data_IF_689441364840
#
_entry.id   IF_689441364840
#
_cell.length_a   1.000
_cell.length_b   1.000
_cell.length_c   1.000
_cell.angle_alpha   90.00
_cell.angle_beta   90.00
_cell.angle_gamma   90.00
#
_symmetry.space_group_name_H-M   'P 1'
#
loop_
_entity.id
_entity.type
_entity.pdbx_description
1 polymer ?
#
# COMPACT_ATOMS: atom_id res chain seq x y z
N UNK A 1 0.02 -5.75 24.78
CA UNK A 1 -0.37 -4.85 25.50
C UNK A 1 -1.28 -6.24 26.42
N UNK A 2 -1.04 -6.19 27.74
CA UNK A 2 -2.16 -6.91 28.51
C UNK A 2 -3.41 -6.45 28.97
N UNK A 3 -4.67 -7.35 29.06
CA UNK A 3 -6.01 -6.58 29.60
C UNK A 3 -5.45 -6.57 30.90
N UNK A 4 -5.86 -5.33 31.33
CA UNK A 4 -5.67 -4.74 33.15
C UNK A 4 -7.07 -5.19 34.39
N UNK A 5 -7.49 -6.06 33.88
CA UNK A 5 -8.49 -6.87 34.29
C UNK A 5 -9.96 -6.16 35.41
N UNK A 6 -9.15 -4.83 35.48
CA UNK A 6 -10.21 -3.93 36.49
C UNK A 6 -11.05 -2.41 35.75
N UNK A 7 -11.01 -2.99 34.08
CA UNK A 7 -11.10 -1.31 33.55
C UNK A 7 -12.02 -1.85 32.36
N UNK A 8 -13.27 -1.31 32.36
CA UNK A 8 -14.08 -0.99 31.63
C UNK A 8 -14.22 0.58 31.16
N UNK A 9 -13.62 1.04 29.65
CA UNK A 9 -14.75 2.22 29.24
C UNK A 9 -15.88 2.59 29.83
N UNK A 10 -16.01 3.82 30.28
CA UNK A 10 -17.52 3.98 29.88
C UNK A 10 -18.24 3.40 29.08
N UNK A 11 -17.69 2.74 27.83
CA UNK A 11 -18.87 2.49 27.13
C UNK A 11 -18.44 0.67 26.71
N UNK A 12 -17.85 0.46 27.86
CA UNK A 12 -17.96 -1.57 28.41
C UNK A 12 -17.02 -1.79 27.31
N UNK A 13 -15.89 -1.45 26.64
CA UNK A 13 -14.81 -1.66 26.11
C UNK A 13 -13.96 -1.68 26.85
N UNK A 14 -12.92 -3.35 26.80
CA UNK A 14 -12.00 -3.20 27.63
C UNK A 14 -10.08 -2.27 27.13
N UNK A 15 -10.15 -1.96 28.99
CA UNK A 15 -8.34 -0.77 28.35
C UNK A 15 -7.32 -1.79 28.83
N UNK A 16 -6.30 -1.46 27.85
CA UNK A 16 -5.48 -2.48 27.65
C UNK A 16 -4.05 -1.70 28.53
N UNK A 17 -3.32 -2.14 28.68
CA UNK A 17 -1.74 -1.61 29.27
C UNK A 17 -0.44 -2.02 28.31
N UNK A 18 0.02 -1.17 27.82
CA UNK A 18 1.04 -1.22 26.65
C UNK A 18 2.38 -2.07 27.93
N UNK A 19 3.36 -3.21 27.47
CA UNK A 19 4.00 -3.64 28.13
C UNK A 19 5.01 -2.68 28.00
N UNK A 20 6.06 -2.31 28.75
CA UNK A 20 6.74 -1.33 28.74
C UNK A 20 7.94 -1.75 28.94
N UNK A 21 8.02 -2.99 29.77
CA UNK A 21 9.51 -3.82 29.09
C UNK A 21 9.53 -5.03 28.29
N UNK A 22 9.80 -5.22 27.43
CA UNK A 22 9.51 -6.86 26.83
C UNK A 22 10.35 -7.82 27.33
N UNK A 23 11.35 -7.52 28.12
CA UNK A 23 12.27 -8.63 28.96
C UNK A 23 11.57 -9.60 30.46
N UNK A 24 10.36 -8.32 30.61
CA UNK A 24 9.92 -8.76 32.23
C UNK A 24 9.05 -9.82 31.91
N UNK A 25 9.53 -11.29 32.19
CA UNK A 25 9.07 -12.15 32.46
C UNK A 25 7.70 -12.81 32.73
N UNK A 26 7.19 -11.28 33.70
CA UNK A 26 5.51 -11.71 34.22
C UNK A 26 5.35 -11.39 32.73
N UNK A 27 5.22 -10.59 31.75
CA UNK A 27 4.06 -10.92 30.97
C UNK A 27 4.34 -11.90 29.88
N UNK A 28 5.41 -12.38 29.97
CA UNK A 28 5.59 -13.75 29.52
C UNK A 28 4.75 -15.10 29.17
N UNK A 29 4.80 -15.16 30.81
CA UNK A 29 3.76 -16.11 31.43
C UNK A 29 2.39 -15.50 31.09
N UNK A 30 2.05 -14.54 31.08
CA UNK A 30 0.77 -14.01 30.85
C UNK A 30 -0.14 -14.26 29.45
N UNK A 31 1.33 -14.60 28.61
CA UNK A 31 0.94 -14.71 27.38
C UNK A 31 -0.58 -15.80 27.11
N UNK A 32 -0.51 -16.08 27.79
CA UNK A 32 -1.42 -17.44 27.95
C UNK A 32 -2.33 -16.84 28.48
N UNK A 33 -2.55 -15.82 29.21
CA UNK A 33 -3.41 -15.27 29.87
C UNK A 33 -4.16 -14.15 29.30
N UNK A 34 -3.98 -13.92 27.68
CA UNK A 34 -4.64 -13.06 26.83
C UNK A 34 -4.03 -11.52 26.90
N UNK A 35 -2.38 -11.78 26.22
CA UNK A 35 -1.84 -10.61 25.91
C UNK A 35 -2.30 -10.52 24.50
N UNK A 36 -2.10 -9.50 24.06
CA UNK A 36 -2.91 -9.24 22.46
C UNK A 36 -1.57 -9.03 21.99
N UNK A 37 -1.01 -8.86 20.53
CA UNK A 37 -0.29 -7.95 20.00
C UNK A 37 -1.02 -7.07 19.40
N UNK A 38 -0.94 -5.21 19.32
CA UNK A 38 -1.11 -4.48 18.19
C UNK A 38 -0.44 -3.84 17.67
N UNK A 39 -0.45 -4.16 16.11
CA UNK A 39 0.17 -3.00 15.34
C UNK A 39 0.65 -1.41 15.77
N UNK A 40 1.53 -1.13 16.13
CA UNK A 40 1.73 -0.08 16.18
C UNK A 40 2.09 1.08 15.59
N UNK A 41 2.29 0.47 14.13
CA UNK A 41 1.55 1.22 12.91
C UNK A 41 3.08 1.98 12.20
N UNK A 42 3.97 1.94 12.96
CA UNK A 42 5.63 2.69 13.11
C UNK A 42 6.64 2.20 12.25
N UNK A 43 6.37 0.63 13.08
CA UNK A 43 7.43 -0.14 12.78
C UNK A 43 7.41 -1.03 11.72
N UNK A 44 9.09 -1.01 11.08
CA UNK A 44 8.72 -1.93 10.20
C UNK A 44 8.08 -2.97 9.84
N UNK A 45 7.97 -3.57 10.68
CA UNK A 45 7.09 -4.67 10.46
C UNK A 45 5.50 -4.17 10.11
N UNK A 46 4.77 -3.49 10.77
CA UNK A 46 3.32 -2.85 10.66
C UNK A 46 3.73 -2.16 9.10
N UNK A 47 4.31 -1.40 9.11
CA UNK A 47 4.79 -0.70 7.41
C UNK A 47 4.35 -1.86 6.26
N UNK A 48 5.43 -2.26 6.60
CA UNK A 48 5.72 -3.89 5.52
C UNK A 48 3.85 -4.19 5.23
N UNK A 49 2.99 -4.46 6.07
CA UNK A 49 2.11 -5.43 6.17
C UNK A 49 0.93 -4.28 5.23
N UNK A 50 0.95 -2.84 6.14
CA UNK A 50 0.54 -2.01 5.53
C UNK A 50 0.55 -1.91 3.46
N UNK A 51 1.84 -1.96 3.40
CA UNK A 51 2.37 -1.66 2.13
C UNK A 51 2.02 -2.69 1.10
N UNK A 52 1.60 -4.14 2.08
CA UNK A 52 1.04 -5.65 1.24
C UNK A 52 -0.28 -5.31 1.14
N UNK A 53 -0.88 -4.72 2.17
CA UNK A 53 -2.06 -4.45 2.67
C UNK A 53 -2.48 -3.31 1.09
N UNK A 54 -1.98 -2.92 0.60
CA UNK A 54 -2.41 -1.62 -0.52
C UNK A 54 -1.67 -2.40 -1.79
N UNK A 55 -0.94 -3.54 -1.62
CA UNK A 55 -0.68 -4.10 -2.79
C UNK A 55 -2.21 -4.85 -3.70
N UNK A 56 -2.16 -5.80 -2.22
CA UNK A 56 -3.58 -6.84 -2.25
C UNK A 56 -4.45 -6.05 -2.99
N UNK A 57 -5.18 -4.80 -2.24
CA UNK A 57 -6.02 -3.94 -2.99
C UNK A 57 -6.04 -3.79 -4.42
N UNK A 58 -4.77 -3.50 -4.54
CA UNK A 58 -4.81 -2.83 -6.13
C UNK A 58 -4.84 -4.14 -6.73
N UNK A 59 -4.82 -5.11 -6.55
CA UNK A 59 -4.93 -6.29 -7.49
C UNK A 59 -6.70 -7.14 -7.56
N UNK A 60 -7.23 -6.49 -6.39
CA UNK A 60 -8.44 -6.83 -6.22
C UNK A 60 -9.61 -5.51 -6.70
N UNK A 61 -8.92 -4.64 -7.05
CA UNK A 61 -9.00 -3.30 -7.75
C UNK A 61 -9.55 -3.70 -9.70
N UNK A 62 -7.61 -4.29 -10.04
CA UNK A 62 -7.82 -5.06 -11.18
C UNK A 62 -8.36 -6.10 -11.61
N UNK A 63 -8.57 -6.67 -10.38
CA UNK A 63 -10.00 -8.08 -10.87
C UNK A 63 -10.76 -7.65 -11.31
N UNK A 64 -11.84 -6.83 -10.29
CA UNK A 64 -13.07 -6.12 -10.64
C UNK A 64 -13.12 -5.35 -12.26
N UNK A 65 -12.55 -4.53 -12.12
CA UNK A 65 -12.44 -3.51 -13.27
C UNK A 65 -11.40 -4.56 -14.68
N UNK A 66 -11.00 -5.19 -14.77
CA UNK A 66 -10.30 -6.34 -15.56
C UNK A 66 -9.12 -5.89 -16.32
N UNK A 67 -8.96 -4.44 -15.94
CA UNK A 67 -7.42 -3.65 -17.15
C UNK A 67 -7.43 -2.47 -16.21
N UNK A 68 -5.93 -2.47 -16.11
CA UNK A 68 -5.34 -1.30 -15.77
C UNK A 68 -3.79 -0.86 -16.42
N UNK A 69 -2.81 -0.04 -16.30
CA UNK A 69 -2.05 0.22 -16.78
C UNK A 69 -0.69 1.30 -15.51
N UNK A 70 0.66 0.66 -15.38
CA UNK A 70 1.48 0.90 -14.34
C UNK A 70 2.05 2.45 -15.72
N UNK A 71 2.11 3.46 -14.50
CA UNK A 71 2.44 4.66 -15.97
C UNK A 71 3.67 5.15 -14.85
N UNK A 72 4.47 5.97 -15.51
CA UNK A 72 5.82 6.88 -14.37
C UNK A 72 5.48 7.77 -15.42
N UNK A 73 5.43 9.32 -14.84
CA UNK A 73 5.72 10.49 -14.98
C UNK A 73 6.80 11.68 -14.52
N UNK A 74 7.80 11.65 -15.34
CA UNK A 74 8.95 12.16 -15.02
C UNK A 74 8.88 13.72 -15.40
N UNK A 75 9.22 14.99 -15.04
CA UNK A 75 9.04 16.61 -15.27
C UNK A 75 10.46 16.17 -16.47
N UNK A 76 10.42 17.45 -17.99
CA UNK A 76 11.70 17.43 -18.24
C UNK A 76 12.13 18.78 -17.63
N UNK A 77 13.30 19.72 -17.82
CA UNK A 77 14.11 20.42 -17.28
C UNK A 77 13.28 21.97 -17.41
N UNK A 78 12.21 21.91 -17.75
CA UNK A 78 11.74 23.41 -17.93
C UNK A 78 10.38 23.74 -17.27
N UNK A 79 9.53 22.26 -16.48
CA UNK A 79 8.90 22.12 -15.64
C UNK A 79 9.23 21.77 -14.62
N UNK A 80 9.87 21.33 -14.10
CA UNK A 80 10.70 20.79 -12.73
C UNK A 80 10.21 21.38 -11.62
N UNK A 81 9.36 21.50 -10.63
CA UNK A 81 9.17 22.48 -9.55
C UNK A 81 10.64 22.75 -8.63
N UNK A 82 10.99 23.61 -8.85
CA UNK A 82 11.75 24.28 -7.88
C UNK A 82 11.55 24.71 -6.92
N UNK A 83 12.32 25.02 -5.39
CA UNK A 83 12.09 24.80 -3.90
C UNK A 83 13.11 26.13 -4.24
N UNK A 84 12.66 27.29 -3.30
CA UNK A 84 13.81 28.62 -3.31
C UNK A 84 13.66 29.09 -1.71
N UNK A 85 14.49 29.03 -0.99
CA UNK A 85 14.83 29.60 0.16
C UNK A 85 15.37 30.95 0.25
N UNK A 86 14.80 31.83 1.00
CA UNK A 86 15.35 33.21 0.72
C UNK A 86 15.75 33.75 -0.80
N UNK A 87 15.10 33.59 -1.94
CA UNK A 87 15.08 33.04 -3.29
C UNK A 87 16.35 32.67 -4.02
N UNK A 88 17.20 31.43 -3.25
CA UNK A 88 18.27 30.82 -3.83
C UNK A 88 17.65 29.90 -3.45
N UNK A 89 18.04 28.39 -5.19
CA UNK A 89 17.15 27.71 -5.41
C UNK A 89 17.49 26.23 -4.39
N UNK A 90 17.25 25.87 -3.39
CA UNK A 90 17.31 24.75 -2.59
C UNK A 90 17.30 22.99 -3.33
N UNK A 91 16.76 22.75 -3.98
CA UNK A 91 16.43 21.77 -4.85
C UNK A 91 14.97 21.49 -5.50
N UNK A 92 14.41 20.44 -5.92
CA UNK A 92 13.35 19.56 -6.80
C UNK A 92 12.29 19.50 -5.17
N UNK A 93 11.03 19.95 -6.03
CA UNK A 93 10.20 19.41 -4.98
C UNK A 93 9.22 18.65 -5.72
N UNK A 94 8.06 17.63 -5.47
CA UNK A 94 7.26 16.80 -5.96
C UNK A 94 5.87 18.08 -5.95
N UNK A 95 5.04 17.82 -6.57
CA UNK A 95 3.75 18.86 -6.65
C UNK A 95 2.33 17.78 -6.58
N UNK A 96 1.53 17.62 -5.68
CA UNK A 96 0.89 17.49 -5.76
C UNK A 96 -0.53 17.83 -6.93
N UNK A 97 -0.57 19.33 -7.23
CA UNK A 97 -1.43 19.92 -7.95
C UNK A 97 -1.35 19.53 -9.50
N UNK A 98 0.07 19.20 -9.89
CA UNK A 98 0.49 18.37 -11.07
C UNK A 98 0.10 17.34 -11.33
N UNK A 99 -0.36 15.91 -10.36
CA UNK A 99 -1.06 15.07 -10.16
C UNK A 99 -2.54 14.99 -10.48
N UNK A 100 -2.65 16.08 -9.61
CA UNK A 100 -4.32 16.39 -9.86
C UNK A 100 -4.83 16.64 -11.04
N UNK A 101 -4.15 17.93 -11.97
CA UNK A 101 -4.05 18.05 -12.99
C UNK A 101 -3.73 17.40 -14.50
N UNK A 102 -2.98 15.88 -13.69
CA UNK A 102 -2.81 15.08 -14.59
C UNK A 102 -4.09 14.33 -14.70
N UNK A 103 -4.54 13.87 -13.17
CA UNK A 103 -5.75 13.01 -14.02
C UNK A 103 -7.23 13.71 -14.01
N UNK A 104 -6.76 15.50 -14.12
CA UNK A 104 -8.40 15.56 -14.43
C UNK A 104 -8.32 16.19 -16.16
N UNK A 105 -7.09 16.01 -16.50
CA UNK A 105 -6.58 16.14 -18.06
C UNK A 105 -7.26 14.59 -18.63
N UNK A 106 -6.75 13.66 -18.16
CA UNK A 106 -6.92 12.77 -18.42
C UNK A 106 -8.55 11.85 -18.06
N UNK A 107 -9.30 12.24 -17.17
CA UNK A 107 -10.77 11.82 -16.86
C UNK A 107 -11.19 12.81 -18.35
N UNK A 108 -11.20 14.12 -18.10
CA UNK A 108 -11.96 14.41 -19.39
C UNK A 108 -11.78 14.34 -20.90
N UNK A 109 -10.67 13.74 -21.01
CA UNK A 109 -10.54 12.88 -22.34
C UNK A 109 -10.74 11.62 -22.74
N UNK A 110 -10.70 10.88 -21.80
CA UNK A 110 -11.08 8.90 -21.49
C UNK A 110 -12.47 8.80 -20.82
N UNK A 111 -12.87 9.45 -19.77
CA UNK A 111 -14.06 9.43 -18.92
C UNK A 111 -15.59 9.64 -19.71
N UNK A 112 -15.64 8.29 -20.32
CA UNK A 112 -17.51 8.79 -20.40
C UNK A 112 -17.15 8.41 -22.39
N UNK A 113 -15.93 8.67 -22.77
CA UNK A 113 -15.95 8.27 -24.03
C UNK A 113 -16.37 7.01 -24.75
N UNK A 114 -17.18 6.35 -25.73
CA UNK A 114 -17.46 5.04 -26.46
C UNK A 114 -18.07 4.02 -25.77
N UNK A 115 -19.26 4.38 -24.93
CA UNK A 115 -20.11 3.69 -24.04
C UNK A 115 -19.45 2.17 -23.37
N UNK A 116 -18.52 2.76 -22.53
CA UNK A 116 -17.77 2.26 -21.68
C UNK A 116 -18.27 2.22 -20.50
N UNK A 117 -19.79 1.56 -20.07
CA UNK A 117 -19.99 1.54 -18.78
C UNK A 117 -19.73 1.74 -17.45
N UNK A 118 -18.34 1.61 -17.02
CA UNK A 118 -17.56 1.46 -16.17
C UNK A 118 -16.45 2.85 -16.27
N UNK A 119 -16.72 3.96 -17.06
CA UNK A 119 -15.72 4.93 -17.29
C UNK A 119 -15.13 5.81 -16.25
N UNK A 120 -15.01 5.63 -15.16
CA UNK A 120 -14.56 6.63 -13.99
C UNK A 120 -13.18 5.86 -13.57
N UNK A 121 -12.52 6.34 -14.60
CA UNK A 121 -10.40 6.12 -14.39
C UNK A 121 -10.58 5.98 -12.67
N UNK A 122 -10.19 5.36 -12.15
CA UNK A 122 -9.36 5.35 -10.60
C UNK A 122 -8.83 5.12 -10.91
N UNK A 123 -7.28 5.47 -9.51
CA UNK A 123 -6.03 5.22 -9.56
C UNK A 123 -5.45 5.27 -8.25
N UNK A 124 -4.44 5.12 -8.10
CA UNK A 124 -3.32 5.05 -6.80
C UNK A 124 -1.93 5.45 -7.22
N UNK A 125 -1.89 6.58 -7.11
CA UNK A 125 -0.04 7.36 -7.45
C UNK A 125 0.67 7.36 -5.95
N UNK A 126 1.90 7.59 -6.30
CA UNK A 126 3.17 8.13 -5.31
C UNK A 126 4.11 8.93 -6.11
N UNK A 127 4.28 9.78 -5.42
CA UNK A 127 5.15 10.82 -5.64
C UNK A 127 6.55 9.88 -4.75
N UNK A 128 7.80 10.21 -5.63
CA UNK A 128 9.53 10.04 -5.36
C UNK A 128 10.04 10.53 -5.81
N UNK A 129 11.07 10.73 -4.78
CA UNK A 129 12.55 11.47 -5.41
C UNK A 129 13.74 10.82 -5.76
N UNK A 130 13.92 10.54 -7.39
CA UNK A 130 15.04 10.02 -7.52
C UNK A 130 16.14 9.51 -6.92
N UNK A 131 17.28 8.54 -6.49
CA UNK A 131 17.99 8.21 -5.92
C UNK A 131 19.54 9.14 -5.78
N UNK A 132 19.47 8.84 -6.69
CA UNK A 132 21.09 10.02 -7.38
C UNK A 132 20.71 11.52 -8.21
N UNK A 133 19.96 11.68 -8.32
CA UNK A 133 19.37 13.31 -9.19
C UNK A 133 18.29 14.12 -8.05
N UNK A 134 17.46 13.38 -7.42
CA UNK A 134 16.69 13.61 -6.34
C UNK A 134 15.42 14.38 -7.39
N UNK A 135 15.83 14.28 -8.71
CA UNK A 135 14.61 14.89 -9.34
C UNK A 135 12.97 14.29 -9.00
N UNK A 136 12.23 14.90 -8.46
CA UNK A 136 10.39 14.02 -8.68
C UNK A 136 9.83 12.83 -9.68
N UNK A 137 9.91 12.09 -9.80
CA UNK A 137 8.99 11.11 -10.26
C UNK A 137 7.76 10.67 -9.52
N UNK A 138 6.85 10.25 -10.24
CA UNK A 138 5.15 9.77 -9.91
C UNK A 138 4.95 8.55 -10.49
N UNK A 139 4.69 7.40 -9.94
CA UNK A 139 4.46 6.21 -10.10
C UNK A 139 2.88 5.71 -9.82
N UNK A 140 2.07 5.46 -10.67
CA UNK A 140 0.58 5.52 -10.53
C UNK A 140 0.30 3.94 -11.49
N UNK A 141 -0.81 3.57 -11.00
CA UNK A 141 -1.71 2.45 -11.55
C UNK A 141 -2.79 2.84 -11.84
N UNK A 142 -3.44 3.19 -13.19
CA UNK A 142 -4.61 3.74 -13.61
C UNK A 142 -5.29 2.27 -13.81
N UNK A 143 -6.37 2.11 -13.24
CA UNK A 143 -7.56 1.14 -13.22
C UNK A 143 -8.52 1.51 -14.27
N UNK A 144 -9.52 0.99 -14.79
CA UNK A 144 -10.01 0.98 -16.66
C UNK A 144 -9.48 1.42 -17.61
N UNK A 145 -7.91 1.69 -17.58
CA UNK A 145 -7.52 1.72 -18.96
C UNK A 145 -6.39 0.51 -19.17
N UNK A 146 -6.55 -0.15 -20.10
CA UNK A 146 -5.32 -1.14 -20.61
C UNK A 146 -4.17 -0.89 -21.49
N UNK A 147 -3.59 -1.57 -22.00
CA UNK A 147 -2.04 -1.09 -23.13
C UNK A 147 -3.32 -1.35 -24.48
N UNK A 148 -4.41 -1.95 -24.79
CA UNK A 148 -5.09 -1.34 -25.83
C UNK A 148 -5.91 -0.56 -26.32
N UNK A 149 -6.25 0.47 -24.92
CA UNK A 149 -6.60 1.76 -25.21
C UNK A 149 -5.96 2.59 -25.72
N UNK A 150 -4.79 2.46 -26.08
CA UNK A 150 -3.55 3.03 -26.45
C UNK A 150 -2.81 2.73 -28.23
N UNK A 151 -3.30 2.53 -29.11
CA UNK A 151 -3.07 2.57 -30.59
C UNK A 151 -2.09 2.91 -31.41
N UNK A 152 -1.79 4.12 -30.41
CA UNK A 152 -0.79 5.26 -30.86
C UNK A 152 0.15 4.11 -29.94
N UNK A 153 0.58 4.01 -28.89
CA UNK A 153 1.59 3.12 -28.18
C UNK A 153 3.28 3.09 -28.67
N UNK A 154 4.43 3.23 -28.48
CA UNK A 154 5.83 3.12 -29.32
C UNK A 154 6.38 2.41 -28.27
N UNK A 155 6.83 1.10 -28.43
CA UNK A 155 7.80 0.52 -27.57
C UNK A 155 9.03 1.02 -27.21
N UNK A 156 9.56 0.97 -26.67
CA UNK A 156 10.76 1.83 -25.94
C UNK A 156 11.56 1.11 -25.17
N UNK A 157 11.70 -0.61 -24.57
CA UNK A 157 12.45 -1.43 -24.30
C UNK A 157 11.37 -2.10 -22.98
N UNK A 158 12.35 -2.79 -22.27
CA UNK A 158 11.86 -3.35 -21.00
C UNK A 158 12.24 -2.79 -19.83
N UNK A 159 11.29 -2.74 -18.62
CA UNK A 159 11.78 -2.25 -17.57
C UNK A 159 12.36 -2.82 -16.33
N UNK A 160 12.45 -2.66 -15.25
CA UNK A 160 13.27 -3.50 -14.37
C UNK A 160 12.40 -4.53 -14.13
N UNK A 161 10.83 -5.31 -13.95
CA UNK A 161 10.48 -6.01 -13.82
C UNK A 161 10.21 -7.09 -14.90
N UNK A 162 11.15 -6.64 -16.39
CA UNK A 162 11.10 -7.57 -17.29
C UNK A 162 9.72 -7.43 -18.43
N UNK A 163 9.17 -6.36 -17.78
CA UNK A 163 8.02 -5.89 -18.66
C UNK A 163 8.30 -5.14 -19.90
N UNK A 164 7.54 -5.16 -20.90
CA UNK A 164 7.89 -4.04 -21.87
C UNK A 164 7.08 -3.04 -21.95
N UNK A 165 8.00 -1.79 -21.83
CA UNK A 165 7.12 -0.17 -21.40
C UNK A 165 7.18 0.18 -22.85
N UNK A 166 6.23 0.88 -22.90
CA UNK A 166 5.67 2.21 -24.29
C UNK A 166 5.67 3.58 -23.72
N UNK A 167 6.32 4.77 -24.98
CA UNK A 167 5.83 5.69 -24.74
C UNK A 167 3.93 5.90 -25.24
N UNK A 168 3.16 7.02 -25.13
CA UNK A 168 1.61 6.35 -24.87
C UNK A 168 1.47 8.21 -25.13
N UNK A 169 1.61 8.72 -26.95
CA UNK A 169 1.38 9.97 -26.92
C UNK A 169 -0.22 10.50 -25.86
N UNK A 170 -1.30 9.76 -26.26
CA UNK A 170 -2.36 10.46 -25.51
C UNK A 170 -2.41 10.41 -24.29
N UNK A 171 -1.19 9.99 -23.77
CA UNK A 171 -1.20 10.19 -21.82
C UNK A 171 -0.31 11.42 -21.47
N UNK A 172 0.58 10.95 -22.74
CA UNK A 172 1.58 12.66 -22.70
C UNK A 172 0.84 13.85 -23.27
N UNK A 173 -0.22 13.90 -23.69
CA UNK A 173 -0.87 15.02 -23.94
C UNK A 173 -1.70 15.95 -22.80
N UNK A 174 -2.10 14.48 -21.76
CA UNK A 174 -2.70 15.09 -20.33
C UNK A 174 -1.21 15.17 -19.20
N UNK A 175 -0.10 14.63 -19.45
CA UNK A 175 1.03 15.41 -18.94
C UNK A 175 1.72 15.90 -19.33
N UNK A 176 1.73 17.57 -19.85
CA UNK A 176 2.75 18.45 -21.19
C UNK A 176 4.01 18.53 -20.13
N UNK A 177 4.50 18.40 -18.94
CA UNK A 177 5.41 18.68 -18.16
C UNK A 177 6.33 17.66 -18.39
N UNK A 178 6.65 17.32 -18.96
CA UNK A 178 7.84 16.00 -19.33
C UNK A 178 7.42 14.35 -20.39
N UNK A 179 8.12 14.08 -19.50
CA UNK A 179 7.88 12.22 -19.89
C UNK A 179 6.72 11.02 -19.30
N UNK A 180 6.26 10.42 -20.36
CA UNK A 180 5.02 9.34 -19.67
C UNK A 180 5.91 8.05 -20.02
N UNK A 181 5.91 7.22 -19.45
CA UNK A 181 6.56 5.55 -19.97
C UNK A 181 5.02 5.04 -19.08
N UNK A 182 4.67 3.56 -19.67
CA UNK A 182 3.64 2.79 -19.44
C UNK A 182 3.86 1.30 -19.77
N UNK A 183 3.75 1.21 -18.75
CA UNK A 183 4.04 -0.91 -18.96
C UNK A 183 2.21 -1.54 -18.69
N UNK A 184 2.44 -2.72 -18.35
CA UNK A 184 0.95 -3.90 -17.63
C UNK A 184 1.24 -3.64 -15.95
N UNK A 185 0.06 -3.87 -16.03
CA UNK A 185 0.29 -3.80 -13.89
C UNK A 185 0.59 -6.00 -13.61
N UNK A 186 0.94 -5.56 -12.71
CA UNK A 186 1.19 -7.24 -12.00
C UNK A 186 1.21 -6.69 -10.41
N UNK A 187 1.55 -7.98 -9.65
CA UNK A 187 1.40 -7.83 -8.30
C UNK A 187 2.93 -7.35 -8.01
N UNK A 188 3.53 -7.40 -9.15
CA UNK A 188 5.40 -6.80 -8.70
C UNK A 188 5.28 -5.12 -8.83
N UNK A 189 4.27 -4.67 -9.52
CA UNK A 189 4.30 -3.24 -9.52
C UNK A 189 3.29 -2.17 -8.54
N UNK A 190 2.51 -3.26 -8.37
CA UNK A 190 1.52 -2.60 -7.24
C UNK A 190 2.38 -2.77 -6.27
N UNK A 191 3.20 -4.07 -5.50
CA UNK A 191 3.88 -4.09 -4.83
C UNK A 191 4.70 -2.66 -4.05
N UNK A 192 5.47 -2.50 -5.54
CA UNK A 192 6.33 -1.76 -5.79
C UNK A 192 5.38 0.02 -5.78
N UNK A 193 4.61 0.08 -6.03
CA UNK A 193 4.01 1.56 -6.01
C UNK A 193 3.69 1.55 -4.79
N UNK A 194 2.74 0.46 -4.18
CA UNK A 194 2.97 0.76 -2.59
C UNK A 194 3.81 0.88 -1.24
N UNK A 195 5.13 0.25 -2.25
CA UNK A 195 6.64 0.47 -1.03
C UNK A 195 7.08 1.84 -1.23
N UNK A 196 6.67 2.70 -1.83
CA UNK A 196 6.94 4.30 -1.38
C UNK A 196 6.45 4.54 -0.39
N UNK A 197 5.53 4.10 0.58
CA UNK A 197 4.73 4.46 1.72
C UNK A 197 5.75 4.01 2.80
N UNK A 198 6.65 3.08 2.21
CA UNK A 198 7.77 2.86 3.50
C UNK A 198 9.21 3.39 3.32
N UNK A 199 9.09 3.94 2.14
CA UNK A 199 10.48 4.66 2.12
C UNK A 199 10.71 5.53 2.97
N UNK A 200 9.93 6.67 4.10
CA UNK A 200 9.62 7.74 4.87
C UNK A 200 9.69 6.87 5.92
N UNK A 201 10.64 5.97 6.42
CA UNK A 201 10.57 5.39 7.76
C UNK A 201 12.26 5.00 7.25
N UNK A 202 12.57 4.53 6.03
CA UNK A 202 14.15 4.79 6.59
C UNK A 202 14.70 5.82 6.36
N UNK A 203 14.38 6.87 5.69
CA UNK A 203 14.76 8.70 5.57
C UNK A 203 14.45 9.29 6.83
N UNK A 204 13.03 8.61 7.90
CA UNK A 204 12.87 9.39 8.91
C UNK A 204 14.29 9.11 9.75
N UNK A 205 15.25 7.92 9.59
CA UNK A 205 16.42 7.15 10.47
C UNK A 205 17.61 7.90 10.15
N UNK A 206 17.32 7.98 8.52
CA UNK A 206 18.67 8.42 7.96
C UNK A 206 18.66 10.10 8.32
N UNK A 207 17.51 10.78 8.06
CA UNK A 207 17.28 12.53 7.66
C UNK A 207 16.87 13.04 8.97
N UNK A 208 17.24 13.17 10.24
CA UNK A 208 16.94 13.65 11.04
C UNK A 208 17.89 15.54 10.34
N UNK A 209 18.73 15.43 9.61
CA UNK A 209 19.15 16.46 8.49
C UNK A 209 18.19 16.49 7.13
N UNK A 210 17.81 16.02 6.89
CA UNK A 210 17.07 16.34 5.49
C UNK A 210 15.90 16.90 5.45
N UNK A 211 15.14 17.23 6.43
CA UNK A 211 13.97 18.27 6.63
C UNK A 211 13.93 19.53 6.37
N UNK A 212 15.87 19.53 7.12
CA UNK A 212 16.09 21.09 7.24
C UNK A 212 15.91 21.69 6.09
N UNK A 213 15.26 21.35 4.78
CA UNK A 213 15.51 21.84 3.19
C UNK A 213 14.41 22.23 2.80
N UNK A 214 13.58 22.41 3.56
CA UNK A 214 12.41 22.79 2.82
C UNK A 214 11.68 22.34 1.90
N UNK A 215 12.21 20.97 1.21
CA UNK A 215 11.53 19.77 0.52
C UNK A 215 9.98 19.54 0.58
N UNK A 216 8.98 19.34 -0.08
CA UNK A 216 8.20 18.70 0.41
C UNK A 216 7.64 17.08 0.60
N UNK A 217 7.18 16.53 0.92
CA UNK A 217 7.83 15.25 1.74
C UNK A 217 7.09 14.39 0.18
N UNK A 218 7.47 13.38 -0.06
CA UNK A 218 6.93 12.51 -0.78
C UNK A 218 5.33 12.16 -0.18
N UNK A 219 3.97 11.74 -1.29
CA UNK A 219 2.66 11.74 -1.03
C UNK A 219 2.05 10.29 -1.58
N UNK A 220 1.27 9.88 -1.24
CA UNK A 220 0.26 9.38 -2.07
C UNK A 220 -1.31 9.54 -2.14
N UNK A 221 -1.36 9.85 -3.63
CA UNK A 221 -2.75 10.19 -3.47
C UNK A 221 -3.84 9.24 -4.75
N UNK A 222 -5.01 9.11 -4.42
CA UNK A 222 -5.88 7.82 -4.09
C UNK A 222 -7.57 7.89 -4.98
N UNK A 223 -7.85 7.11 -5.53
CA UNK A 223 -9.45 7.22 -5.56
C UNK A 223 -10.05 7.06 -4.32
N UNK A 224 -10.91 7.44 -3.64
CA UNK A 224 -11.33 7.24 -2.37
C UNK A 224 -12.91 7.10 -2.38
N UNK A 225 -13.95 7.54 -3.27
CA UNK A 225 -15.26 7.45 -3.24
C UNK A 225 -15.46 6.32 -3.86
N UNK A 226 -15.52 5.12 -4.44
CA UNK A 226 -15.28 4.14 -3.33
C UNK A 226 -13.77 4.05 -3.32
N UNK A 227 -13.09 4.02 -1.70
CA UNK A 227 -11.94 3.41 -2.18
C UNK A 227 -11.64 2.11 -2.33
N UNK A 228 -10.59 2.24 -3.16
CA UNK A 228 -9.68 1.14 -4.04
C UNK A 228 -9.74 -0.18 -3.26
N UNK A 229 -10.61 -1.10 -4.16
CA UNK A 229 -10.61 -2.41 -3.86
C UNK A 229 -12.02 -2.77 -3.14
N UNK A 230 -12.68 -1.45 -3.17
CA UNK A 230 -14.11 -1.51 -2.24
C UNK A 230 -15.69 -2.20 -3.21
N UNK A 231 -15.31 -1.98 -4.38
CA UNK A 231 -16.23 -2.98 -5.30
C UNK A 231 -16.27 -4.32 -5.24
N UNK A 232 -14.96 -5.35 -5.21
CA UNK A 232 -14.47 -6.32 -5.11
C UNK A 232 -15.43 -6.74 -4.03
N UNK A 233 -15.80 -6.55 -2.54
CA UNK A 233 -16.06 -6.75 -1.39
C UNK A 233 -17.78 -7.05 -2.05
N UNK A 234 -18.24 -5.58 -2.86
CA UNK A 234 -19.93 -5.51 -2.78
C UNK A 234 -19.87 -6.72 -4.20
N UNK A 235 -19.36 -6.97 -5.08
CA UNK A 235 -19.34 -8.07 -5.72
C UNK A 235 -19.11 -9.65 -4.94
N UNK A 236 -18.17 -9.80 -4.37
CA UNK A 236 -17.65 -11.10 -3.29
C UNK A 236 -18.16 -10.64 -1.88
N UNK A 237 -19.18 -10.54 -1.46
CA UNK A 237 -18.90 -10.96 -0.07
C UNK A 237 -18.92 -12.31 0.51
N UNK A 238 -18.71 -12.95 0.20
CA UNK A 238 -18.57 -14.53 0.20
C UNK A 238 -17.17 -14.65 0.58
N UNK A 239 -16.31 -13.51 0.32
CA UNK A 239 -14.72 -13.60 0.13
C UNK A 239 -14.68 -13.79 1.88
N UNK A 240 -15.36 -12.85 3.19
CA UNK A 240 -15.30 -13.23 3.95
C UNK A 240 -15.62 -13.77 5.28
N UNK A 241 -15.91 -15.41 4.48
CA UNK A 241 -16.12 -16.46 4.58
C UNK A 241 -15.09 -17.15 4.88
N UNK A 242 -13.98 -16.70 4.04
CA UNK A 242 -12.71 -17.59 3.83
C UNK A 242 -11.42 -16.82 4.77
N UNK A 243 -10.52 -17.28 4.78
CA UNK A 243 -9.21 -16.57 5.33
C UNK A 243 -8.34 -15.82 4.57
N UNK A 244 -8.64 -16.02 3.35
CA UNK A 244 -7.68 -15.63 2.23
C UNK A 244 -8.81 -15.83 0.99
N UNK A 245 -8.27 -14.88 -0.15
CA UNK A 245 -8.51 -14.43 -1.34
C UNK A 245 -8.00 -14.52 -2.15
N UNK A 246 -8.19 -15.46 -3.55
CA UNK A 246 -7.20 -15.74 -4.35
C UNK A 246 -7.42 -15.11 -5.88
N UNK A 247 -6.52 -14.54 -5.99
CA UNK A 247 -6.80 -13.49 -7.26
C UNK A 247 -6.07 -14.09 -8.69
N UNK A 248 -7.01 -14.42 -9.84
CA UNK A 248 -5.69 -15.16 -11.06
C UNK A 248 -5.28 -13.96 -11.65
N UNK A 249 -3.61 -14.36 -11.42
CA UNK A 249 -2.92 -13.49 -12.24
C UNK A 249 -2.29 -14.88 -13.70
N UNK A 250 -1.33 -13.60 -14.51
CA UNK A 250 -1.08 -14.15 -15.63
C UNK A 250 0.22 -15.24 -15.08
N UNK A 251 0.29 -15.44 -14.36
CA UNK A 251 1.67 -16.77 -13.56
C UNK A 251 0.84 -17.19 -12.83
N UNK A 252 -0.58 -17.70 -12.78
CA UNK A 252 -1.22 -18.85 -11.80
C UNK A 252 -2.37 -18.06 -10.85
N UNK A 253 -2.41 -18.00 -9.80
CA UNK A 253 -2.76 -17.30 -8.29
C UNK A 253 -2.19 -16.64 -7.01
N UNK A 254 -2.75 -15.35 -7.10
CA UNK A 254 -1.60 -14.44 -5.88
C UNK A 254 -2.66 -14.95 -4.75
N UNK A 255 -2.59 -15.65 -3.46
CA UNK A 255 -3.40 -15.67 -2.61
C UNK A 255 -2.68 -14.41 -1.33
N UNK A 256 -3.85 -13.82 -1.28
CA UNK A 256 -3.62 -13.17 -0.33
C UNK A 256 -4.80 -13.02 1.06
N UNK A 257 -4.61 -12.30 2.15
CA UNK A 257 -5.18 -12.18 3.37
C UNK A 257 -6.26 -11.35 3.14
N UNK A 258 -7.25 -11.20 3.73
CA UNK A 258 -8.72 -10.28 3.54
C UNK A 258 -7.90 -8.89 3.87
N UNK A 259 -8.05 -7.99 3.19
CA UNK A 259 -7.40 -6.38 4.21
C UNK A 259 -8.51 -6.20 5.15
N UNK A 260 -7.63 -5.51 5.68
CA UNK A 260 -7.95 -4.85 6.93
C UNK A 260 -9.17 -4.04 6.77
N UNK A 261 -9.14 -3.09 5.51
CA UNK A 261 -9.67 -2.21 5.08
C UNK A 261 -11.74 -3.26 4.71
N UNK A 262 -11.58 -3.95 4.16
CA UNK A 262 -13.10 -5.13 4.33
C UNK A 262 -13.42 -5.28 5.79
N UNK A 263 -12.27 -5.63 6.36
CA UNK A 263 -13.05 -5.90 8.14
C UNK A 263 -13.90 -4.87 9.09
N UNK A 264 -13.02 -3.38 8.44
CA UNK A 264 -13.38 -2.07 9.08
C UNK A 264 -14.87 -1.48 8.27
N UNK A 265 -14.53 -1.90 6.61
CA UNK A 265 -16.34 -1.93 6.11
C UNK A 265 -17.42 -2.13 6.82
N UNK A 266 -17.29 -3.58 7.20
CA UNK A 266 -18.13 -4.46 7.32
C UNK A 266 -18.46 -3.95 8.70
N UNK A 267 -17.36 -3.86 9.71
CA UNK A 267 -17.56 -2.71 11.34
C UNK A 267 -18.06 -1.59 10.52
N UNK A 268 -17.99 -0.76 9.91
CA UNK A 268 -18.72 0.62 9.65
C UNK A 268 -20.25 0.09 9.12
N UNK A 269 -20.43 -0.31 8.47
CA UNK A 269 -21.85 -0.54 7.64
C UNK A 269 -22.68 -1.52 8.61
N UNK A 270 -22.25 -2.49 9.63
CA UNK A 270 -22.85 -3.16 10.83
C UNK A 270 -23.67 -2.05 11.54
N UNK A 271 -24.77 -1.35 10.74
CA UNK A 271 -25.44 -0.33 11.68
C UNK A 271 -26.42 -1.50 12.83
N UNK A 272 -26.67 -2.40 12.49
CA UNK A 272 -26.99 -3.50 13.36
C UNK A 272 -26.19 -3.69 14.84
N UNK A 273 -26.10 -3.74 16.02
CA UNK A 273 -25.27 -4.43 16.86
C UNK A 273 -25.93 -5.86 16.92
N UNK A 274 -25.07 -6.81 17.00
CA UNK A 274 -25.47 -8.14 16.71
C UNK A 274 -25.93 -8.64 16.11
N UNK A 275 -25.27 -8.63 14.62
CA UNK A 275 -25.30 -9.39 13.08
C UNK A 275 -24.40 -10.84 13.60
N UNK A 276 -25.00 -12.10 14.01
CA UNK A 276 -24.32 -12.91 14.05
C UNK A 276 -23.15 -13.77 13.44
N UNK A 277 -23.23 -13.02 11.99
CA UNK A 277 -22.64 -13.75 10.66
C UNK A 277 -20.92 -12.51 11.03
N UNK A 278 -21.02 -11.54 11.72
CA UNK A 278 -20.17 -10.75 11.47
C UNK A 278 -18.97 -10.96 12.82
N UNK A 279 -20.28 -10.92 14.07
CA UNK A 279 -19.35 -11.41 15.38
C UNK A 279 -18.94 -12.62 15.58
N UNK A 280 -19.43 -13.80 14.54
CA UNK A 280 -18.60 -15.29 14.56
C UNK A 280 -16.78 -14.58 13.22
N UNK A 281 -17.29 -13.89 12.51
CA UNK A 281 -15.48 -13.32 11.70
C UNK A 281 -15.08 -13.02 12.59
N UNK A 282 -15.51 -11.96 13.48
CA UNK A 282 -14.13 -11.87 13.98
C UNK A 282 -13.84 -12.58 15.05
N UNK A 283 -14.70 -13.34 15.71
CA UNK A 283 -14.11 -14.27 16.90
C UNK A 283 -13.34 -15.65 15.96
N UNK A 284 -13.94 -15.87 15.54
CA UNK A 284 -13.51 -17.29 14.59
C UNK A 284 -11.56 -16.51 13.78
N UNK A 285 -11.20 -15.28 13.70
CA UNK A 285 -10.20 -14.92 13.41
C UNK A 285 -9.05 -14.42 14.28
N UNK A 286 -10.08 -14.07 15.65
CA UNK A 286 -9.09 -13.43 16.53
C UNK A 286 -8.42 -15.22 17.17
N UNK A 287 -9.64 -16.18 17.42
CA UNK A 287 -8.69 -18.03 17.55
C UNK A 287 -8.22 -18.08 16.71
N UNK A 288 -8.17 -18.20 15.11
CA UNK A 288 -7.29 -18.70 14.17
C UNK A 288 -6.29 -17.91 14.49
N UNK A 289 -5.59 -16.55 14.76
CA UNK A 289 -4.43 -15.97 15.29
C UNK A 289 -3.74 -16.23 16.37
N UNK A 290 -4.29 -16.52 17.53
CA UNK A 290 -4.06 -17.27 18.61
C UNK A 290 -3.38 -18.75 18.36
N UNK A 291 -3.95 -19.56 17.54
CA UNK A 291 -3.84 -20.74 17.53
C UNK A 291 -2.68 -21.06 16.51
N UNK A 292 -2.21 -19.98 15.63
CA UNK A 292 -1.57 -19.92 15.07
C UNK A 292 -0.24 -19.51 15.53
N UNK A 293 -0.25 -18.41 16.53
CA UNK A 293 0.62 -18.31 17.28
C UNK A 293 1.44 -19.27 18.26
N UNK A 294 0.66 -19.92 18.91
CA UNK A 294 0.53 -21.13 19.63
C UNK A 294 1.59 -22.09 19.26
N UNK A 295 0.96 -22.46 17.81
CA UNK A 295 1.29 -23.15 16.87
C UNK A 295 3.11 -22.94 16.31
N UNK A 296 3.19 -21.58 16.22
CA UNK A 296 4.30 -21.28 16.15
C UNK A 296 5.12 -21.36 17.02
N UNK A 297 5.05 -21.07 18.33
CA UNK A 297 5.64 -21.50 19.34
C UNK A 297 6.41 -22.31 19.74
N UNK A 298 5.33 -23.78 19.59
CA UNK A 298 5.49 -24.94 19.97
C UNK A 298 6.32 -25.75 19.08
N UNK A 299 6.65 -25.37 17.69
CA UNK A 299 8.09 -25.87 16.67
C UNK A 299 8.98 -25.41 17.08
N UNK A 300 9.36 -24.23 17.88
CA UNK A 300 10.67 -23.56 18.56
C UNK A 300 10.67 -23.41 19.98
N UNK A 301 12.18 -24.20 19.61
CA UNK A 301 12.97 -24.69 21.52
C UNK A 301 13.38 -22.41 21.78
N UNK A 302 13.02 -21.54 21.17
CA UNK A 302 13.64 -20.20 21.64
C UNK A 302 12.31 -20.07 22.11
N UNK A 303 13.16 -18.83 23.42
CA UNK A 303 12.07 -18.11 23.74
C UNK A 303 11.41 -17.29 22.95
N UNK A 304 10.31 -16.69 23.08
CA UNK A 304 9.26 -16.13 22.63
C UNK A 304 9.90 -14.51 22.28
N UNK A 305 10.62 -13.90 22.81
CA UNK A 305 11.49 -12.39 21.99
C UNK A 305 12.84 -12.84 21.41
N UNK A 306 13.37 -13.76 21.22
CA UNK A 306 14.40 -14.78 20.49
C UNK A 306 13.63 -15.18 19.25
N UNK A 307 11.95 -15.09 19.37
CA UNK A 307 11.69 -15.64 18.17
C UNK A 307 11.13 -14.29 17.52
N UNK A 308 10.75 -13.25 18.11
CA UNK A 308 10.39 -12.38 17.48
C UNK A 308 11.41 -11.19 16.98
N UNK A 309 12.99 -11.00 17.44
CA UNK A 309 14.09 -10.48 17.28
C UNK A 309 14.34 -11.57 15.75
N UNK A 310 14.39 -12.85 15.52
CA UNK A 310 14.36 -13.78 14.45
C UNK A 310 13.45 -13.08 13.46
N UNK A 311 12.17 -13.33 13.43
CA UNK A 311 11.15 -12.72 12.31
C UNK A 311 11.59 -11.37 11.98
N UNK A 312 12.09 -10.51 13.35
CA UNK A 312 12.61 -9.27 12.75
C UNK A 312 13.79 -8.88 11.76
N UNK A 313 14.75 -10.03 12.01
CA UNK A 313 16.01 -9.74 11.38
C UNK A 313 15.68 -10.56 9.82
N UNK A 314 14.51 -11.21 10.06
CA UNK A 314 14.32 -12.08 8.81
C UNK A 314 13.44 -10.77 7.62
N UNK A 315 12.37 -9.95 8.25
CA UNK A 315 12.42 -9.05 7.69
C UNK A 315 13.26 -8.02 7.16
N UNK A 316 14.21 -7.70 7.84
CA UNK A 316 15.14 -6.86 7.67
C UNK A 316 16.31 -7.34 6.59
N UNK A 317 16.47 -8.91 6.42
CA UNK A 317 17.08 -9.16 5.13
C UNK A 317 16.45 -9.08 4.61
N UNK A 318 15.19 -9.43 4.11
CA UNK A 318 14.56 -9.77 3.04
C UNK A 318 14.34 -8.28 2.50
N UNK A 319 14.13 -7.03 3.59
CA UNK A 319 14.16 -5.62 2.72
C UNK A 319 15.37 -5.59 1.96
N UNK A 320 16.62 -5.52 2.73
CA UNK A 320 17.90 -5.34 2.34
C UNK A 320 18.66 -6.33 0.76
N UNK A 321 17.95 -7.34 0.64
CA UNK A 321 17.77 -7.62 -0.97
C UNK A 321 17.22 -7.28 -1.78
N UNK A 322 15.68 -6.17 -1.56
CA UNK A 322 14.95 -5.61 -2.05
C UNK A 322 15.24 -4.01 -2.92
N UNK A 323 15.93 -3.71 -2.01
CA UNK A 323 16.92 -2.40 -1.65
C UNK A 323 18.02 -2.15 -2.91
N UNK A 324 18.62 -3.67 -3.16
CA UNK A 324 19.73 -4.00 -4.14
C UNK A 324 18.75 -3.78 -5.37
N UNK A 325 17.78 -3.36 -5.45
CA UNK A 325 17.42 -3.94 -7.20
C UNK A 325 16.72 -1.76 -7.43
N UNK A 326 16.80 -1.22 -6.17
CA UNK A 326 16.30 0.13 -6.39
C UNK A 326 17.68 1.06 -6.44
N UNK A 327 18.56 0.51 -6.84
CA UNK A 327 20.14 1.72 -6.80
C UNK A 327 20.63 1.46 -8.27
N UNK A 328 20.01 0.96 -9.50
CA UNK A 328 20.44 0.57 -10.76
C UNK A 328 19.84 1.81 -11.54
#
# INVERSE_FOLDING_TARGET
MVPTGKFYSKTGKPIYEFIKDPDDRTYLEAYGNGVIRVPCGKCLGCRLDYSRQWADRMMLELDTVGKAVFVTLTYDNEHIPIMFEDDEPIGYTVCKKDCQDFMKNLRRDYDGKDGHPYAKIRFYLTSEYGPSTKRPHYHCILFGLGLDDFPLRVFKGMNEFNQPFYDVPELKAAWPKGFVTVSEVSWATCAYVARYTLKKVFEEQVTTNGFEMGVEPEFSLMSRRPGIGAEYLNLHDDCLDYQNISVKTGKGAHKMFIPNYYLRKVKENCILPNNPKYDKLFEDRKRFASDSALMKMSRISLSFIDQLELEEEKKLRSISSLSRHFDG
#
